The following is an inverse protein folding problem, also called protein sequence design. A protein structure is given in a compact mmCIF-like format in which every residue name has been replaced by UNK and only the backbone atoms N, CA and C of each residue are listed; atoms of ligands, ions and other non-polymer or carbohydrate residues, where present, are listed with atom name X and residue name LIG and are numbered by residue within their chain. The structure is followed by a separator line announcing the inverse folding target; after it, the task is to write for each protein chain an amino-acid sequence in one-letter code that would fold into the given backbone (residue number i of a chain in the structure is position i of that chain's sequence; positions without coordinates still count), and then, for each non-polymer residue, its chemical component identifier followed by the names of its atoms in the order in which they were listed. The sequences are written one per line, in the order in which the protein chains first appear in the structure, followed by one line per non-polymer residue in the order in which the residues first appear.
data_IF_674247831986
#
_entry.id   IF_674247831986
#
_cell.length_a   1.000
_cell.length_b   1.000
_cell.length_c   1.000
_cell.angle_alpha   90.00
_cell.angle_beta   90.00
_cell.angle_gamma   90.00
#
_symmetry.space_group_name_H-M   'P 1'
#
loop_
_entity.id
_entity.type
_entity.pdbx_description
1 polymer ?
#
# COMPACT_ATOMS: atom_id res chain seq x y z
N UNK A 1 9.31 -6.46 -22.64
CA UNK A 1 10.23 -5.30 -22.62
C UNK A 1 8.87 -4.15 -22.03
N UNK A 2 9.61 -3.51 -20.80
CA UNK A 2 8.79 -2.70 -20.31
C UNK A 2 10.63 -1.75 -19.97
N UNK A 3 10.12 -0.86 -20.54
CA UNK A 3 10.94 0.27 -19.99
C UNK A 3 10.29 1.68 -19.69
N UNK A 4 10.72 2.44 -19.60
CA UNK A 4 10.59 3.50 -18.57
C UNK A 4 8.89 4.21 -19.38
N UNK A 5 8.29 4.04 -20.56
CA UNK A 5 7.28 4.77 -21.13
C UNK A 5 6.37 3.38 -20.41
N UNK A 6 6.29 2.72 -20.45
CA UNK A 6 5.70 0.93 -19.83
C UNK A 6 5.32 0.92 -18.29
N UNK A 7 6.19 1.45 -17.77
CA UNK A 7 6.20 1.52 -16.03
C UNK A 7 5.24 3.19 -15.48
N UNK A 8 5.76 4.21 -16.86
CA UNK A 8 4.36 5.10 -16.77
C UNK A 8 2.99 5.61 -16.94
N UNK A 9 2.99 4.34 -18.27
CA UNK A 9 1.49 4.01 -18.48
C UNK A 9 0.98 2.96 -17.17
N UNK A 10 1.61 2.37 -16.57
CA UNK A 10 1.38 1.46 -15.50
C UNK A 10 0.91 2.05 -13.96
N UNK A 11 1.76 3.18 -14.04
CA UNK A 11 1.20 4.12 -13.06
C UNK A 11 0.09 4.92 -13.09
N UNK A 12 -0.13 5.40 -14.65
CA UNK A 12 -1.54 6.44 -15.25
C UNK A 12 -2.78 5.44 -14.52
N UNK A 13 -2.61 4.16 -14.91
CA UNK A 13 -3.45 3.30 -15.12
C UNK A 13 -3.95 3.00 -13.59
N UNK A 14 -3.16 2.79 -12.76
CA UNK A 14 -4.17 2.93 -11.60
C UNK A 14 -3.77 4.48 -10.55
N UNK A 15 -4.16 5.78 -11.25
CA UNK A 15 -4.22 6.97 -11.18
C UNK A 15 -5.84 6.82 -11.35
N UNK A 16 -5.67 6.54 -12.56
CA UNK A 16 -7.51 6.26 -13.51
C UNK A 16 -8.29 4.88 -12.87
N UNK A 17 -8.18 3.62 -12.30
CA UNK A 17 -8.47 3.27 -11.93
C UNK A 17 -9.27 3.80 -10.15
N UNK A 18 -8.37 4.43 -9.82
CA UNK A 18 -9.14 5.34 -8.37
C UNK A 18 -10.02 6.31 -8.90
N UNK A 19 -9.27 6.73 -10.13
CA UNK A 19 -10.33 8.15 -10.05
C UNK A 19 -11.88 7.56 -10.81
N UNK A 20 -12.06 6.33 -11.28
CA UNK A 20 -13.45 5.53 -11.88
C UNK A 20 -13.94 5.50 -10.13
N UNK A 21 -12.59 4.41 -9.38
CA UNK A 21 -13.75 4.43 -7.95
C UNK A 21 -14.69 5.57 -7.43
N UNK A 22 -13.48 6.87 -7.46
CA UNK A 22 -14.09 7.89 -6.56
C UNK A 22 -15.20 9.01 -7.22
N UNK A 23 -15.31 8.27 -8.26
CA UNK A 23 -16.25 8.99 -9.25
C UNK A 23 -17.86 8.14 -8.67
N UNK A 24 -18.05 7.10 -8.19
CA UNK A 24 -19.45 6.51 -7.48
C UNK A 24 -19.28 7.72 -6.07
N UNK A 25 -18.50 8.12 -5.53
CA UNK A 25 -18.52 8.97 -4.16
C UNK A 25 -18.33 8.29 -2.87
N UNK A 26 -17.31 7.26 -3.26
CA UNK A 26 -17.70 5.86 -1.69
C UNK A 26 -16.89 6.64 -0.15
N UNK A 27 -17.38 5.99 1.06
CA UNK A 27 -17.02 6.67 1.75
C UNK A 27 -15.59 5.37 2.24
N UNK A 28 -15.45 4.54 1.34
CA UNK A 28 -14.50 3.41 1.69
C UNK A 28 -13.90 3.14 0.35
N UNK A 29 -12.52 3.16 0.52
CA UNK A 29 -11.58 3.00 -1.03
C UNK A 29 -10.83 1.47 -0.65
N UNK A 30 -11.25 0.53 -1.61
CA UNK A 30 -10.46 -0.95 -1.26
C UNK A 30 -9.53 -0.86 -2.28
N UNK A 31 -8.29 -0.81 -1.44
CA UNK A 31 -7.12 -1.52 -2.69
C UNK A 31 -6.41 -2.58 -2.55
N UNK A 32 -5.96 -3.39 -3.43
CA UNK A 32 -5.29 -5.07 -3.66
C UNK A 32 -4.12 -4.44 -4.18
N UNK A 33 -2.88 -4.50 -3.71
CA UNK A 33 -1.78 -4.25 -4.35
C UNK A 33 -1.40 -2.93 -5.40
N UNK A 34 -1.89 -2.14 -5.10
CA UNK A 34 -2.03 -0.89 -5.61
C UNK A 34 -0.16 -0.48 -6.24
N UNK A 35 0.50 -0.68 -5.62
CA UNK A 35 2.01 -0.33 -5.48
C UNK A 35 2.62 -1.57 -6.10
N UNK A 36 1.87 -2.53 -6.52
CA UNK A 36 2.36 -3.96 -7.49
C UNK A 36 3.13 -3.68 -8.68
N UNK A 37 4.19 -3.31 -9.37
CA UNK A 37 5.07 -3.31 -10.61
C UNK A 37 5.06 -1.87 -10.76
N UNK A 38 4.92 -0.98 -10.17
CA UNK A 38 5.32 0.18 -10.04
C UNK A 38 7.05 0.69 -9.69
N UNK A 39 7.30 2.06 -10.11
CA UNK A 39 8.74 2.22 -9.78
C UNK A 39 8.73 3.13 -8.44
N UNK A 40 9.93 3.31 -7.86
CA UNK A 40 10.16 4.37 -6.83
C UNK A 40 9.14 5.84 -6.94
N UNK A 41 9.18 6.57 -8.13
CA UNK A 41 8.43 8.16 -7.87
C UNK A 41 7.40 7.58 -8.14
N UNK A 42 6.73 6.43 -8.90
CA UNK A 42 5.48 6.36 -8.96
C UNK A 42 4.25 5.73 -7.75
N UNK A 43 5.14 4.81 -6.91
CA UNK A 43 4.70 4.58 -5.65
C UNK A 43 4.74 6.00 -5.02
N UNK A 44 5.80 6.95 -4.69
CA UNK A 44 5.39 7.86 -3.95
C UNK A 44 4.40 8.98 -4.43
N UNK A 45 3.85 9.13 -5.77
CA UNK A 45 3.10 9.54 -6.71
C UNK A 45 1.66 9.28 -5.75
N UNK A 46 1.57 7.56 -5.60
CA UNK A 46 0.52 7.23 -4.96
C UNK A 46 0.42 7.08 -3.58
N UNK A 47 1.35 6.77 -3.34
CA UNK A 47 1.25 7.64 -1.89
C UNK A 47 0.96 8.68 -1.37
N UNK A 48 0.92 9.80 -2.33
CA UNK A 48 0.50 11.10 -1.45
C UNK A 48 -0.46 10.98 -2.10
N UNK A 49 -1.28 10.64 -3.17
CA UNK A 49 -2.42 10.57 -3.54
C UNK A 49 -3.62 9.95 -2.09
N UNK A 50 -2.87 8.81 -1.66
CA UNK A 50 -3.78 8.29 -0.65
C UNK A 50 -3.67 9.04 0.70
N UNK A 51 -2.22 9.95 0.46
CA UNK A 51 -3.00 10.98 1.91
C UNK A 51 -3.40 12.03 1.84
N UNK A 52 -3.70 12.41 0.57
CA UNK A 52 -4.31 13.85 0.48
C UNK A 52 -6.04 13.08 0.67
N UNK A 53 -6.22 11.97 -0.19
CA UNK A 53 -7.72 11.07 0.03
C UNK A 53 -8.27 10.86 1.53
N UNK A 54 -7.17 10.53 2.39
CA UNK A 54 -7.30 10.34 3.59
C UNK A 54 -7.68 11.24 4.45
N UNK A 55 -6.72 12.45 4.56
CA UNK A 55 -7.33 13.58 4.57
C UNK A 55 -8.60 14.24 4.40
N UNK A 56 -9.09 13.99 3.13
CA UNK A 56 -10.72 14.51 2.79
C UNK A 56 -11.09 13.55 3.58
N UNK A 57 -11.22 12.69 4.45
CA UNK A 57 -12.55 12.09 5.19
C UNK A 57 -12.31 10.69 4.53
N UNK A 58 -11.99 10.22 4.02
CA UNK A 58 -11.85 8.93 2.80
C UNK A 58 -10.76 7.60 3.74
N UNK A 59 -11.92 6.86 3.90
CA UNK A 59 -11.14 5.36 4.70
C UNK A 59 -10.56 4.65 3.48
N UNK A 60 -9.04 3.62 3.74
CA UNK A 60 -8.82 3.62 3.15
C UNK A 60 -8.29 2.19 3.50
N UNK A 61 -8.66 0.77 2.71
CA UNK A 61 -7.98 -0.30 3.03
C UNK A 61 -6.94 -0.96 2.33
N UNK A 62 -5.73 -1.24 2.36
CA UNK A 62 -5.22 -1.58 1.57
C UNK A 62 -4.36 -2.68 1.80
N UNK A 63 -4.22 -3.82 0.75
CA UNK A 63 -3.63 -4.90 0.75
C UNK A 63 -2.19 -4.57 0.05
N UNK A 64 -0.87 -5.20 0.61
CA UNK A 64 0.18 -4.80 0.17
C UNK A 64 1.36 -5.83 0.46
N UNK A 65 2.08 -6.34 0.17
CA UNK A 65 3.63 -6.45 0.15
C UNK A 65 4.83 -5.82 0.52
N UNK A 66 4.83 -4.71 0.18
CA UNK A 66 5.88 -3.48 -0.12
C UNK A 66 5.63 -2.65 1.05
N UNK A 67 6.60 -3.42 2.20
CA UNK A 67 6.84 -2.96 3.73
C UNK A 67 6.53 -1.93 3.62
N UNK A 68 7.57 -0.95 3.12
CA UNK A 68 8.13 0.51 3.32
C UNK A 68 7.15 1.21 2.91
N UNK A 69 6.25 0.98 1.58
CA UNK A 69 4.71 1.48 0.81
C UNK A 69 3.68 1.71 2.19
N UNK A 70 3.39 0.79 2.52
CA UNK A 70 2.78 0.29 3.92
C UNK A 70 3.13 0.97 5.06
N UNK A 71 4.10 1.13 5.34
CA UNK A 71 4.62 1.71 6.63
C UNK A 71 5.00 3.28 6.64
N UNK A 72 5.44 3.73 5.60
CA UNK A 72 4.92 5.15 5.47
C UNK A 72 3.61 5.93 5.22
N UNK A 73 2.70 5.16 5.04
CA UNK A 73 1.60 5.36 4.86
C UNK A 73 0.39 5.47 5.59
N UNK A 74 0.65 3.68 5.73
CA UNK A 74 -0.65 3.26 7.15
C UNK A 74 -1.09 4.14 8.48
N UNK A 75 -1.96 4.22 9.09
CA UNK A 75 -2.25 4.97 10.53
C UNK A 75 -2.60 3.27 11.25
N UNK A 76 -2.79 1.98 10.98
CA UNK A 76 -2.51 0.74 11.32
C UNK A 76 -2.53 0.08 10.57
N UNK A 77 -1.48 -0.84 10.74
CA UNK A 77 -1.22 -2.36 10.13
C UNK A 77 -1.71 -3.98 11.06
N UNK A 78 -1.81 -4.19 10.19
CA UNK A 78 -2.47 -6.11 10.56
C UNK A 78 -1.54 -6.59 9.79
N UNK A 79 -0.88 -7.68 10.23
CA UNK A 79 0.26 -8.70 9.72
C UNK A 79 -0.06 -9.57 9.39
N UNK A 80 -0.48 -9.94 8.09
CA UNK A 80 -0.77 -11.95 8.34
C UNK A 80 0.34 -12.73 7.99
N UNK A 81 0.29 -14.10 8.31
CA UNK A 81 1.07 -14.91 7.31
C UNK A 81 0.34 -15.99 7.83
N UNK A 82 0.04 -16.90 6.20
CA UNK A 82 -0.55 -18.38 6.25
C UNK A 82 -1.78 -18.31 6.46
N UNK A 83 -2.19 -17.01 6.52
CA UNK A 83 -3.70 -17.22 6.86
C UNK A 83 -4.40 -16.64 8.45
N UNK A 84 -2.95 -16.39 9.23
CA UNK A 84 -3.02 -16.19 10.49
C UNK A 84 -2.70 -14.65 11.00
N UNK A 85 -3.20 -13.71 11.69
CA UNK A 85 -2.78 -12.41 11.90
C UNK A 85 -1.39 -12.95 13.28
N UNK A 86 -0.37 -12.10 12.75
CA UNK A 86 0.69 -12.29 13.71
C UNK A 86 0.78 -10.65 14.22
N UNK A 87 0.65 -10.10 14.18
CA UNK A 87 0.53 -8.39 14.52
C UNK A 87 -0.55 -7.49 13.78
N UNK A 88 -0.59 -6.55 15.05
CA UNK A 88 -1.27 -5.61 14.84
C UNK A 88 -1.23 -4.23 15.38
N UNK A 89 -1.06 -3.04 14.79
CA UNK A 89 -0.91 -1.74 15.86
C UNK A 89 -0.58 -0.68 14.57
N UNK A 90 0.42 0.11 14.94
CA UNK A 90 0.92 1.21 14.36
C UNK A 90 1.98 0.57 14.31
N UNK A 91 2.56 1.22 13.02
CA UNK A 91 3.71 1.27 11.81
C UNK A 91 4.69 0.90 12.97
N UNK A 92 4.75 2.19 13.63
CA UNK A 92 5.96 1.79 14.39
C UNK A 92 6.01 0.68 15.37
N UNK A 93 5.15 0.35 16.04
CA UNK A 93 5.39 -0.83 16.66
C UNK A 93 5.30 -2.43 16.06
N UNK A 94 4.60 -2.25 14.50
CA UNK A 94 4.44 -3.33 13.97
C UNK A 94 6.14 -3.55 13.31
N UNK A 95 6.69 -2.74 13.34
CA UNK A 95 8.23 -2.63 13.01
C UNK A 95 9.05 -3.56 13.47
N UNK A 96 8.47 -3.09 14.78
CA UNK A 96 9.34 -3.64 15.75
C UNK A 96 9.02 -5.21 16.74
N UNK A 97 8.09 -5.29 15.99
CA UNK A 97 7.51 -7.06 16.25
C UNK A 97 8.73 -7.78 16.00
N UNK A 98 8.91 -8.85 17.18
CA UNK A 98 9.76 -9.92 16.18
C UNK A 98 9.16 -10.73 15.91
N UNK A 99 7.95 -11.08 15.44
CA UNK A 99 7.47 -12.12 14.74
C UNK A 99 6.89 -10.94 13.31
N UNK A 100 7.03 -10.28 13.38
CA UNK A 100 7.13 -9.47 12.03
C UNK A 100 8.77 -9.74 10.83
N UNK A 101 9.45 -9.18 11.91
CA UNK A 101 11.12 -9.16 11.71
C UNK A 101 11.22 -10.92 11.13
N UNK A 102 10.71 -11.27 12.35
CA UNK A 102 11.27 -12.57 11.54
C UNK A 102 10.66 -13.23 9.85
N UNK A 103 8.96 -12.55 10.26
CA UNK A 103 8.53 -13.21 8.58
C UNK A 103 8.87 -12.81 7.74
N UNK A 104 9.60 -11.42 7.77
CA UNK A 104 10.04 -10.61 6.62
C UNK A 104 10.96 -10.58 6.51
N UNK A 105 12.40 -10.54 7.54
CA UNK A 105 13.31 -10.19 7.23
C UNK A 105 14.72 -11.87 7.75
N UNK A 106 13.68 -12.69 7.78
CA UNK A 106 14.55 -13.81 8.25
C UNK A 106 14.06 -15.01 7.17
N UNK A 107 12.74 -14.19 6.28
CA UNK A 107 12.95 -14.86 4.83
C UNK A 107 13.58 -14.36 3.65
N UNK A 108 14.11 -13.30 3.80
CA UNK A 108 14.94 -12.95 3.14
C UNK A 108 16.62 -12.91 2.92
N UNK A 109 16.89 -14.19 3.67
CA UNK A 109 18.03 -14.97 4.09
C UNK A 109 17.95 -16.11 3.00
#
# INVERSE_FOLDING_TARGET
MFDAAGSLALGQQRIVEIARALASDPCLLLLDEPAAGLRYKEKQALAELLRKLRAEGMGILLVEHDMDFVMGLADRVVVMEFGEKIAEGKPEEVQRDPKVLEAYLGGVD
#
